data_IF_029273804969
#
_entry.id   IF_029273804969
#
_cell.length_a   1.000
_cell.length_b   1.000
_cell.length_c   1.000
_cell.angle_alpha   90.00
_cell.angle_beta   90.00
_cell.angle_gamma   90.00
#
_symmetry.space_group_name_H-M   'P 1'
#
loop_
_entity.id
_entity.type
_entity.pdbx_description
1 polymer ?
#
# COMPACT_ATOMS: atom_id res chain seq x y z
N UNK A 1 -33.66 8.47 -8.16
CA UNK A 1 -32.84 7.55 -7.91
C UNK A 1 -31.52 7.32 -8.63
N UNK A 2 -31.60 8.04 -10.15
CA UNK A 2 -30.61 7.87 -11.08
C UNK A 2 -29.10 9.03 -10.57
N UNK A 3 -29.55 9.98 -10.00
CA UNK A 3 -28.60 10.52 -9.46
C UNK A 3 -28.27 10.63 -7.83
N UNK A 4 -28.49 9.52 -7.46
CA UNK A 4 -27.24 9.06 -6.17
C UNK A 4 -26.61 7.75 -6.48
N UNK A 5 -26.91 7.25 -7.66
CA UNK A 5 -26.03 5.73 -8.15
C UNK A 5 -24.83 6.80 -8.62
N UNK A 6 -25.15 7.41 -9.97
CA UNK A 6 -23.82 8.18 -10.29
C UNK A 6 -22.75 9.08 -9.52
N UNK A 7 -23.14 9.44 -8.37
CA UNK A 7 -21.96 9.76 -7.47
C UNK A 7 -21.35 8.53 -5.95
N UNK A 8 -21.74 7.32 -6.83
CA UNK A 8 -21.86 6.45 -5.81
C UNK A 8 -20.22 5.70 -6.73
N UNK A 9 -20.34 5.73 -7.93
CA UNK A 9 -19.24 5.31 -9.00
C UNK A 9 -17.87 5.65 -9.01
N UNK A 10 -17.02 5.18 -9.22
CA UNK A 10 -16.01 6.11 -9.11
C UNK A 10 -15.95 6.51 -10.66
N UNK A 11 -15.56 7.55 -10.00
CA UNK A 11 -15.32 9.28 -10.85
C UNK A 11 -13.89 9.32 -10.84
N UNK A 12 -13.27 10.34 -12.11
CA UNK A 12 -12.07 11.02 -12.11
C UNK A 12 -11.72 11.66 -10.41
N UNK A 13 -11.23 11.60 -9.73
CA UNK A 13 -11.39 12.32 -8.27
C UNK A 13 -10.61 13.73 -9.17
N UNK A 14 -11.16 14.78 -8.58
CA UNK A 14 -10.26 16.52 -9.13
C UNK A 14 -8.96 16.15 -7.51
N UNK A 15 -8.12 17.00 -8.04
CA UNK A 15 -7.06 17.15 -6.79
C UNK A 15 -7.68 17.70 -5.71
N UNK A 16 -8.66 18.43 -5.68
CA UNK A 16 -9.08 19.68 -4.36
C UNK A 16 -10.06 18.41 -3.63
N UNK A 17 -10.55 17.73 -4.12
CA UNK A 17 -11.64 16.66 -3.35
C UNK A 17 -10.68 15.68 -2.64
N UNK A 18 -10.09 15.18 -3.68
CA UNK A 18 -9.11 13.72 -3.11
C UNK A 18 -8.42 14.73 -1.26
N UNK A 19 -7.50 15.63 -1.74
CA UNK A 19 -6.83 16.48 -1.09
C UNK A 19 -7.87 16.62 0.85
N UNK A 20 -8.86 16.84 -0.12
CA UNK A 20 -9.79 17.40 1.09
C UNK A 20 -10.26 15.79 2.29
N UNK A 21 -10.09 14.82 1.62
CA UNK A 21 -10.80 13.91 1.95
C UNK A 21 -9.92 12.34 1.45
N UNK A 22 -8.62 11.99 1.20
CA UNK A 22 -8.24 11.01 0.74
C UNK A 22 -9.05 9.76 1.19
N UNK A 23 -9.44 9.31 1.91
CA UNK A 23 -10.16 8.03 2.34
C UNK A 23 -10.97 8.09 1.27
N UNK A 24 -11.76 8.87 1.16
CA UNK A 24 -13.08 8.81 0.45
C UNK A 24 -13.01 8.94 -0.99
N UNK A 25 -12.13 8.93 -1.87
CA UNK A 25 -11.97 8.54 -3.05
C UNK A 25 -11.90 7.32 -3.48
N UNK A 26 -11.46 6.61 -4.03
CA UNK A 26 -11.00 4.58 -4.40
C UNK A 26 -9.92 4.39 -3.11
N UNK A 27 -9.89 3.00 -3.19
CA UNK A 27 -8.61 2.15 -2.44
C UNK A 27 -7.40 3.02 -3.24
N UNK A 28 -7.45 3.40 -4.83
CA UNK A 28 -6.22 3.65 -5.19
C UNK A 28 -5.45 5.29 -4.57
N UNK A 29 -4.39 5.58 -4.66
CA UNK A 29 -3.41 6.67 -4.27
C UNK A 29 -4.13 7.55 -5.31
N UNK A 30 -4.13 8.83 -5.87
CA UNK A 30 -4.26 9.76 -6.25
C UNK A 30 -3.71 9.34 -7.92
N UNK A 31 -1.98 9.19 -7.52
CA UNK A 31 -1.55 9.01 -9.19
C UNK A 31 -2.23 8.28 -9.87
N UNK A 32 -2.45 6.77 -9.29
CA UNK A 32 -2.75 5.87 -9.98
C UNK A 32 -4.54 6.07 -10.17
N UNK A 33 -5.55 6.66 -9.74
CA UNK A 33 -6.38 6.83 -9.50
C UNK A 33 -6.79 7.54 -11.40
N UNK A 34 -6.03 8.25 -11.49
CA UNK A 34 -5.62 9.66 -12.32
C UNK A 34 -5.27 8.50 -14.10
N UNK A 35 -4.76 7.45 -13.52
CA UNK A 35 -4.23 6.80 -14.92
C UNK A 35 -5.01 4.79 -14.94
N UNK A 36 -6.06 4.62 -13.99
CA UNK A 36 -6.46 3.38 -13.94
C UNK A 36 -7.83 3.30 -14.59
N UNK A 37 -8.13 2.76 -15.67
CA UNK A 37 -9.32 2.35 -16.25
C UNK A 37 -9.78 0.88 -15.39
N UNK A 38 -10.98 1.48 -14.76
CA UNK A 38 -12.01 0.30 -14.29
C UNK A 38 -12.31 -0.02 -15.51
N UNK A 39 -12.44 -1.98 -15.46
CA UNK A 39 -12.70 -2.93 -16.53
C UNK A 39 -14.28 -2.94 -16.35
N UNK A 40 -14.81 -2.48 -17.12
CA UNK A 40 -16.67 -2.99 -17.64
C UNK A 40 -17.60 -3.83 -16.68
N UNK A 41 -16.31 -4.67 -16.51
CA UNK A 41 -17.26 -6.14 -15.58
C UNK A 41 -17.10 -5.47 -14.12
N UNK A 42 -16.35 -4.50 -13.45
CA UNK A 42 -15.57 -4.16 -12.23
C UNK A 42 -16.93 -2.90 -11.89
N UNK A 43 -17.43 -2.90 -10.41
CA UNK A 43 -17.68 -1.52 -9.74
C UNK A 43 -16.74 -1.21 -8.53
N UNK A 44 -16.78 0.34 -8.65
CA UNK A 44 -15.99 0.55 -7.25
C UNK A 44 -17.00 1.33 -6.53
N UNK A 45 -17.50 1.38 -5.32
CA UNK A 45 -18.37 1.45 -4.73
C UNK A 45 -18.26 1.82 -3.14
N UNK A 46 -18.25 2.92 -2.59
CA UNK A 46 -17.96 3.29 -1.31
C UNK A 46 -18.66 2.44 -0.37
N UNK A 47 -18.47 1.93 0.64
CA UNK A 47 -18.77 1.28 1.54
C UNK A 47 -20.45 1.79 2.11
N UNK A 48 -20.50 3.48 2.73
CA UNK A 48 -21.82 3.91 2.88
C UNK A 48 -22.01 3.88 1.37
N UNK A 49 -22.21 3.57 0.35
CA UNK A 49 -23.18 3.64 -0.57
C UNK A 49 -23.53 1.99 -0.84
N UNK A 50 -23.04 1.17 -0.78
CA UNK A 50 -22.77 -0.06 -0.80
C UNK A 50 -23.72 -1.17 -0.47
N UNK A 51 -24.81 -1.39 -1.13
CA UNK A 51 -26.11 -2.67 -0.36
C UNK A 51 -25.78 -3.83 -1.51
N UNK A 52 -25.79 -5.03 -0.42
CA UNK A 52 -25.31 -6.06 -1.10
C UNK A 52 -26.61 -6.84 -2.02
N UNK A 53 -27.75 -6.06 -1.49
CA UNK A 53 -29.22 -6.41 -2.44
C UNK A 53 -29.04 -6.04 -3.62
N UNK A 54 -28.50 -4.97 -3.85
CA UNK A 54 -28.49 -4.44 -4.95
C UNK A 54 -27.73 -4.85 -6.16
N UNK A 55 -26.12 -5.32 -5.39
CA UNK A 55 -25.26 -5.84 -6.12
C UNK A 55 -25.09 -7.28 -6.02
N UNK A 56 -26.20 -8.16 -5.97
CA UNK A 56 -25.97 -9.44 -5.97
C UNK A 56 -25.10 -10.58 -7.21
N UNK A 57 -25.37 -10.05 -8.09
CA UNK A 57 -24.21 -10.23 -9.24
C UNK A 57 -23.01 -10.39 -9.10
N UNK A 58 -22.38 -9.59 -8.41
CA UNK A 58 -21.54 -9.15 -8.13
C UNK A 58 -20.50 -10.27 -6.89
N UNK A 59 -19.21 -10.76 -7.29
CA UNK A 59 -18.33 -10.71 -5.95
C UNK A 59 -17.78 -9.42 -4.93
N UNK A 60 -18.00 -9.25 -4.10
CA UNK A 60 -17.63 -7.97 -2.89
C UNK A 60 -16.07 -8.61 -2.62
N UNK A 61 -15.31 -7.07 -2.62
CA UNK A 61 -14.18 -7.63 -2.66
C UNK A 61 -13.70 -6.09 -2.07
N UNK A 62 -13.87 -6.31 -0.49
CA UNK A 62 -13.85 -4.91 0.55
C UNK A 62 -12.60 -4.42 0.61
N UNK A 63 -12.04 -3.36 0.92
CA UNK A 63 -11.36 -2.87 1.29
C UNK A 63 -11.43 -1.65 1.92
N UNK A 64 -10.22 -1.83 2.89
CA UNK A 64 -9.77 -0.74 4.27
C UNK A 64 -8.93 0.50 2.74
N UNK A 65 -8.97 1.49 3.04
CA UNK A 65 -8.04 3.24 3.29
C UNK A 65 -7.52 3.49 4.49
N UNK A 66 -6.55 3.96 4.84
CA UNK A 66 -5.66 4.72 6.02
C UNK A 66 -5.47 5.70 5.16
N UNK A 67 -4.80 6.81 6.26
CA UNK A 67 -3.90 7.82 6.23
C UNK A 67 -3.38 8.04 7.85
N UNK A 68 -2.37 8.10 7.29
CA UNK A 68 -1.51 8.73 8.49
C UNK A 68 -0.76 10.07 7.89
N UNK A 69 -0.82 11.19 9.06
CA UNK A 69 -0.45 12.45 9.15
C UNK A 69 1.12 12.57 9.33
N UNK A 70 2.13 11.80 9.51
CA UNK A 70 3.03 11.73 10.00
C UNK A 70 3.82 12.60 11.10
N UNK A 71 2.81 13.10 11.77
CA UNK A 71 2.87 13.93 13.64
C UNK A 71 3.53 12.73 14.22
N UNK A 72 4.29 13.06 14.80
CA UNK A 72 4.90 12.16 16.36
C UNK A 72 5.63 11.36 16.17
N UNK A 73 6.24 11.10 15.02
CA UNK A 73 6.82 9.88 14.64
C UNK A 73 7.90 10.20 14.92
N UNK A 74 8.71 8.67 15.59
CA UNK A 74 9.40 8.13 16.26
C UNK A 74 10.46 7.34 15.37
N UNK A 75 11.60 7.72 15.05
CA UNK A 75 12.85 6.69 14.34
C UNK A 75 12.64 5.55 14.61
N UNK A 76 12.20 3.83 14.30
CA UNK A 76 12.05 2.77 14.40
C UNK A 76 13.83 2.37 14.75
N UNK A 77 13.86 0.81 15.48
CA UNK A 77 14.85 0.37 15.94
C UNK A 77 14.36 -0.91 15.35
N UNK A 78 15.87 -1.27 13.99
CA UNK A 78 15.61 -3.06 14.14
C UNK A 78 16.26 -3.76 14.83
N UNK A 79 15.83 -4.90 15.16
CA UNK A 79 16.21 -6.06 16.53
C UNK A 79 17.74 -5.98 16.06
N UNK A 80 18.65 -6.56 16.24
CA UNK A 80 20.28 -6.84 16.34
C UNK A 80 20.24 -8.19 15.19
N UNK A 81 19.55 -8.91 15.28
CA UNK A 81 19.39 -9.96 14.45
C UNK A 81 19.44 -9.59 12.86
N UNK A 82 18.41 -8.45 12.77
CA UNK A 82 18.37 -7.92 11.39
C UNK A 82 18.89 -7.16 10.77
N UNK A 83 19.51 -6.59 9.60
CA UNK A 83 19.90 -5.48 8.96
C UNK A 83 19.50 -4.80 7.84
N UNK A 84 19.08 -3.54 7.61
CA UNK A 84 18.49 -2.92 6.44
C UNK A 84 19.70 -3.63 5.12
N UNK A 85 18.91 -4.24 4.24
CA UNK A 85 19.85 -4.34 3.09
C UNK A 85 19.70 -3.66 1.87
N UNK A 86 20.01 -4.26 0.80
CA UNK A 86 19.72 -3.31 -0.79
C UNK A 86 19.67 -4.97 -1.51
N UNK A 87 18.60 -4.81 -1.99
CA UNK A 87 18.45 -6.07 -2.89
C UNK A 87 18.22 -5.86 -4.26
N UNK A 88 18.16 -6.72 -4.90
CA UNK A 88 17.92 -6.49 -6.91
C UNK A 88 16.24 -6.34 -6.79
N UNK A 89 15.38 -6.23 -7.66
CA UNK A 89 14.27 -6.04 -8.34
C UNK A 89 13.57 -7.61 -8.34
N UNK A 90 14.48 -8.53 -8.79
CA UNK A 90 13.78 -9.73 -8.91
C UNK A 90 13.71 -10.36 -7.33
N UNK A 91 14.71 -9.92 -6.11
CA UNK A 91 14.19 -10.53 -5.19
C UNK A 91 13.38 -9.96 -4.26
N UNK A 92 12.54 -8.87 -4.79
CA UNK A 92 11.21 -8.23 -4.27
C UNK A 92 10.36 -8.62 -4.75
N UNK A 93 10.59 -9.10 -6.42
CA UNK A 93 9.29 -9.97 -6.74
C UNK A 93 9.15 -11.62 -6.62
N UNK A 94 10.26 -11.93 -6.63
CA UNK A 94 10.31 -13.42 -6.00
C UNK A 94 9.58 -13.07 -4.56
N UNK A 95 10.28 -12.42 -3.18
CA UNK A 95 9.73 -12.33 -1.79
C UNK A 95 8.64 -11.83 -2.20
N UNK A 96 8.11 -11.44 -2.38
CA UNK A 96 6.36 -11.27 -2.40
C UNK A 96 5.24 -12.15 -3.12
N UNK A 97 6.08 -12.44 -4.33
CA UNK A 97 5.72 -13.86 -4.72
C UNK A 97 5.22 -15.31 -3.65
N UNK A 98 6.62 -15.23 -3.17
CA UNK A 98 6.48 -16.08 -1.84
C UNK A 98 5.53 -15.99 -0.10
N UNK A 99 5.55 -14.66 -0.46
CA UNK A 99 4.52 -14.23 0.96
C UNK A 99 3.12 -14.13 0.70
N UNK A 100 2.57 -13.99 -1.09
CA UNK A 100 1.22 -13.87 -1.37
C UNK A 100 0.78 -14.70 -2.26
N UNK A 101 1.52 -16.09 -2.86
CA UNK A 101 1.14 -16.95 -3.43
C UNK A 101 1.17 -16.66 -5.04
N UNK A 102 1.69 -15.37 -5.17
CA UNK A 102 1.13 -14.79 -6.17
C UNK A 102 1.62 -13.41 -6.23
N UNK A 103 1.62 -12.29 -6.88
CA UNK A 103 1.57 -10.76 -6.80
C UNK A 103 2.18 -10.26 -7.93
N UNK A 104 3.11 -9.47 -7.99
CA UNK A 104 3.89 -8.69 -8.83
C UNK A 104 5.10 -9.38 -9.40
N UNK A 105 5.44 -9.60 -11.07
CA UNK A 105 6.26 -9.92 -11.49
C UNK A 105 7.43 -8.78 -11.75
N UNK A 106 8.88 -9.77 -11.74
CA UNK A 106 10.18 -8.80 -12.16
C UNK A 106 9.80 -7.52 -13.08
N UNK A 107 8.85 -7.95 -14.10
CA UNK A 107 8.99 -6.73 -15.18
C UNK A 107 7.90 -5.81 -14.83
N UNK A 108 6.87 -6.07 -13.99
CA UNK A 108 6.24 -5.24 -13.97
C UNK A 108 6.70 -4.39 -12.61
N UNK A 109 6.98 -4.88 -11.73
CA UNK A 109 8.54 -4.15 -10.55
C UNK A 109 9.36 -3.14 -11.44
N UNK A 110 9.66 -3.69 -12.28
CA UNK A 110 10.82 -2.51 -13.25
C UNK A 110 10.22 -1.72 -14.10
N UNK A 111 8.69 -1.56 -14.42
CA UNK A 111 8.04 -0.24 -14.71
C UNK A 111 7.79 0.26 -13.76
N UNK A 112 7.86 -0.31 -11.95
CA UNK A 112 7.55 0.91 -11.16
C UNK A 112 8.78 2.09 -10.75
N UNK A 113 9.77 1.59 -11.50
CA UNK A 113 11.08 1.87 -11.51
C UNK A 113 11.34 3.47 -12.29
N UNK A 114 10.29 3.64 -13.38
CA UNK A 114 10.31 4.50 -14.60
C UNK A 114 8.87 5.40 -13.93
N UNK A 115 8.30 5.06 -12.81
CA UNK A 115 7.06 5.95 -12.47
C UNK A 115 7.61 7.05 -11.50
N UNK A 116 6.71 8.30 -12.19
CA UNK A 116 7.44 9.92 -11.35
C UNK A 116 7.10 9.97 -9.54
N UNK A 117 6.70 8.32 -9.20
CA UNK A 117 6.24 8.52 -7.74
C UNK A 117 7.50 7.58 -7.49
N UNK A 118 8.46 6.56 -8.22
CA UNK A 118 9.17 6.00 -7.67
C UNK A 118 10.24 6.80 -6.89
N UNK A 119 10.84 6.19 -5.83
CA UNK A 119 11.74 6.47 -4.94
C UNK A 119 12.65 5.29 -4.79
N UNK A 120 13.98 4.98 -5.05
CA UNK A 120 14.86 4.13 -4.45
C UNK A 120 14.98 3.81 -2.64
N UNK A 121 15.07 5.27 -2.34
CA UNK A 121 14.41 5.21 -0.67
C UNK A 121 13.66 4.42 0.08
N UNK A 122 12.59 4.35 -0.59
CA UNK A 122 11.45 3.48 -0.03
C UNK A 122 10.95 1.93 -0.60
N UNK A 123 12.09 1.38 -0.85
CA UNK A 123 12.17 0.13 -0.92
C UNK A 123 13.41 -0.52 -0.36
N UNK A 124 13.00 -0.90 0.67
CA UNK A 124 13.14 -1.65 1.96
C UNK A 124 13.47 -3.01 2.05
N UNK A 125 14.88 -3.41 2.23
CA UNK A 125 14.83 -5.01 2.39
C UNK A 125 15.44 -5.87 4.15
N UNK A 126 14.78 -6.62 4.88
CA UNK A 126 15.32 -6.88 5.83
C UNK A 126 16.05 -8.24 5.79
N UNK A 127 17.46 -8.26 6.05
CA UNK A 127 18.04 -9.52 6.10
C UNK A 127 18.32 -10.18 7.25
N UNK A 128 18.14 -11.14 7.68
CA UNK A 128 18.52 -12.38 9.11
C UNK A 128 20.01 -12.18 8.69
N UNK A 129 20.84 -11.68 9.89
CA UNK A 129 22.06 -11.43 9.87
C UNK A 129 22.63 -12.76 10.11
N UNK A 130 21.96 -14.05 11.05
CA UNK A 130 22.49 -15.28 11.10
C UNK A 130 23.00 -15.73 9.86
N UNK A 131 21.70 -15.47 8.79
CA UNK A 131 21.35 -16.88 7.81
C UNK A 131 21.92 -16.01 6.33
N UNK A 132 21.96 -14.87 6.68
CA UNK A 132 21.64 -13.95 4.91
C UNK A 132 19.72 -14.50 4.14
N UNK A 133 19.39 -14.92 4.84
CA UNK A 133 18.34 -14.92 4.40
C UNK A 133 17.67 -13.34 3.99
N UNK A 134 16.55 -12.80 3.10
CA UNK A 134 15.62 -11.90 2.64
C UNK A 134 14.51 -12.29 3.44
N UNK A 135 14.06 -11.75 4.22
CA UNK A 135 13.06 -12.21 5.28
C UNK A 135 11.82 -11.04 5.44
N UNK A 136 11.90 -9.69 5.15
CA UNK A 136 10.75 -8.88 5.09
C UNK A 136 11.32 -8.07 3.84
N UNK A 137 10.40 -7.28 3.38
CA UNK A 137 10.62 -6.16 2.13
C UNK A 137 9.29 -5.09 2.74
N UNK A 138 9.17 -3.75 2.25
CA UNK A 138 8.40 -2.87 1.82
C UNK A 138 9.12 -1.89 0.62
N UNK A 139 7.69 -1.63 0.25
CA UNK A 139 7.81 -0.60 -1.06
C UNK A 139 7.03 0.51 -1.00
N UNK A 140 7.14 1.79 -0.61
CA UNK A 140 6.30 2.95 -1.03
C UNK A 140 6.77 3.42 -2.11
N UNK A 141 5.68 4.45 -2.20
CA UNK A 141 5.97 5.56 -3.25
C UNK A 141 5.59 7.04 -2.91
N UNK A 142 6.35 7.74 -3.49
CA UNK A 142 5.98 9.41 -3.43
C UNK A 142 5.33 10.12 -4.41
N UNK A 143 4.22 10.90 -4.65
CA UNK A 143 3.69 11.84 -5.01
C UNK A 143 4.27 13.11 -5.05
N UNK A 144 5.36 13.39 -4.93
CA UNK A 144 6.16 14.71 -4.52
C UNK A 144 5.17 15.98 -4.85
N UNK A 145 4.10 16.01 -6.21
CA UNK A 145 3.28 17.07 -6.23
C UNK A 145 2.42 17.20 -5.60
N UNK A 146 1.96 16.15 -4.79
CA UNK A 146 0.84 16.59 -4.10
C UNK A 146 1.11 16.37 -2.70
N UNK A 147 2.57 15.90 -2.28
CA UNK A 147 3.03 15.14 -1.02
C UNK A 147 2.09 13.92 -0.16
N UNK A 148 1.71 13.29 -1.23
CA UNK A 148 1.22 11.64 -0.87
C UNK A 148 2.17 10.63 -1.23
N UNK A 149 2.64 10.37 0.01
CA UNK A 149 3.52 8.54 0.57
C UNK A 149 2.33 7.87 0.32
N UNK A 150 2.98 6.43 -0.20
CA UNK A 150 1.90 5.23 -0.46
C UNK A 150 2.76 3.83 0.09
N UNK A 151 2.51 3.64 0.88
CA UNK A 151 2.24 1.95 1.03
C UNK A 151 1.98 1.12 0.55
N UNK A 152 2.57 0.13 -0.36
CA UNK A 152 2.60 -0.73 -1.52
C UNK A 152 2.47 -2.05 -1.43
N UNK A 153 3.74 -2.37 -1.23
CA UNK A 153 3.83 -3.50 -0.84
C UNK A 153 4.67 -3.63 0.54
N UNK A 154 3.77 -4.48 1.59
CA UNK A 154 4.59 -4.92 2.87
C UNK A 154 4.65 -6.00 3.30
N UNK A 155 5.37 -6.78 3.49
CA UNK A 155 5.41 -8.21 3.72
C UNK A 155 6.63 -8.72 4.77
N UNK A 156 6.37 -10.09 5.22
CA UNK A 156 7.27 -10.57 6.03
C UNK A 156 6.94 -12.43 5.60
N UNK A 157 8.15 -13.25 5.39
CA UNK A 157 8.14 -14.17 5.40
C UNK A 157 7.25 -15.03 6.30
N UNK A 158 6.95 -16.11 6.34
CA UNK A 158 6.43 -16.51 7.26
C UNK A 158 7.01 -17.01 8.59
N UNK A 159 7.89 -17.98 8.14
CA UNK A 159 8.59 -17.90 9.97
C UNK A 159 9.26 -16.83 10.38
N UNK A 160 9.10 -15.33 9.85
CA UNK A 160 9.70 -14.53 10.55
C UNK A 160 8.39 -13.56 10.81
N UNK A 161 7.34 -13.98 10.97
CA UNK A 161 6.37 -13.42 10.93
C UNK A 161 6.10 -13.20 12.75
N UNK A 162 5.66 -12.01 13.88
CA UNK A 162 5.13 -11.74 14.51
C UNK A 162 6.40 -11.66 15.65
N UNK A 163 7.92 -11.12 15.27
CA UNK A 163 9.39 -10.45 15.64
C UNK A 163 9.42 -8.80 15.15
N UNK A 164 8.12 -8.59 14.80
CA UNK A 164 8.01 -6.63 14.72
C UNK A 164 8.52 -6.24 13.54
N UNK A 165 8.90 -7.21 12.45
CA UNK A 165 9.24 -6.37 10.85
C UNK A 165 8.86 -5.79 10.49
N UNK A 166 7.25 -6.07 11.21
CA UNK A 166 6.62 -5.42 9.51
C UNK A 166 6.00 -3.96 10.03
N UNK A 167 6.03 -4.24 12.07
CA UNK A 167 5.80 -2.59 12.75
C UNK A 167 6.78 -1.49 12.38
N UNK A 168 8.31 -2.73 12.05
CA UNK A 168 9.27 -1.96 11.90
C UNK A 168 9.56 -1.35 10.36
N UNK A 169 8.91 -2.24 9.23
CA UNK A 169 9.24 -1.86 7.86
C UNK A 169 8.40 -0.53 7.61
N UNK A 170 6.65 -0.47 8.04
CA UNK A 170 6.12 0.76 7.86
C UNK A 170 6.52 1.73 9.09
N UNK A 171 6.97 1.60 10.11
CA UNK A 171 7.28 2.90 10.60
C UNK A 171 9.15 3.72 10.37
N UNK A 172 9.42 2.51 9.26
CA UNK A 172 10.50 3.52 8.62
C UNK A 172 10.28 4.09 7.47
N UNK A 173 9.69 3.46 6.58
CA UNK A 173 8.88 3.90 5.55
C UNK A 173 8.13 5.45 5.84
N UNK A 174 7.54 5.45 7.19
CA UNK A 174 7.28 6.72 7.36
C UNK A 174 7.55 8.24 7.73
N UNK A 175 8.85 7.11 8.71
CA UNK A 175 9.79 8.34 9.43
C UNK A 175 10.85 8.75 7.53
N UNK A 176 11.04 7.96 6.77
CA UNK A 176 11.66 8.59 5.86
C UNK A 176 11.04 9.64 4.79
N UNK A 177 9.33 9.30 4.64
CA UNK A 177 8.97 10.30 4.47
C UNK A 177 8.72 11.51 5.10
N UNK A 178 8.74 11.32 6.42
CA UNK A 178 8.07 12.26 7.61
C UNK A 178 8.74 13.87 6.72
N UNK A 179 9.51 14.30 5.86
CA UNK A 179 9.99 15.64 5.90
C UNK A 179 9.47 15.66 4.28
N UNK A 180 9.27 14.88 3.87
CA UNK A 180 9.16 15.30 2.22
C UNK A 180 7.45 15.20 1.90
N UNK A 181 6.95 14.13 2.65
CA UNK A 181 5.62 13.72 2.37
C UNK A 181 4.80 14.97 3.27
N UNK A 182 3.02 15.21 3.01
CA UNK A 182 2.09 15.86 4.28
C UNK A 182 1.70 14.83 4.62
N UNK A 183 1.06 13.71 3.89
CA UNK A 183 0.24 12.19 4.54
C UNK A 183 1.19 11.21 4.06
N UNK A 184 0.53 10.33 4.69
CA UNK A 184 1.12 8.64 3.75
C UNK A 184 -0.23 7.69 3.78
N UNK A 185 -0.59 7.40 2.74
CA UNK A 185 -1.81 5.88 2.53
C UNK A 185 -1.44 5.03 2.25
N UNK A 186 -2.40 3.80 2.98
CA UNK A 186 -2.23 2.75 2.66
C UNK A 186 -3.65 2.40 2.47
N UNK A 187 -3.72 0.97 1.52
CA UNK A 187 -5.00 0.51 1.37
C UNK A 187 -5.31 -1.10 1.46
N UNK A 188 -5.44 -2.22 1.74
CA UNK A 188 -5.55 -3.12 1.92
C UNK A 188 -7.31 -3.83 1.76
N UNK A 189 -6.98 -5.53 1.08
CA UNK A 189 -8.12 -6.25 1.51
C UNK A 189 -8.37 -6.32 2.69
N UNK A 190 -9.88 -6.20 3.24
CA UNK A 190 -10.30 -6.32 4.49
C UNK A 190 -10.35 -7.88 4.84
N UNK A 191 -10.62 -8.49 3.77
CA UNK A 191 -10.59 -10.12 4.57
C UNK A 191 -9.06 -10.72 4.33
N UNK A 192 -8.48 -10.47 4.17
CA UNK A 192 -6.85 -10.84 3.82
C UNK A 192 -6.40 -11.41 5.30
N UNK A 193 -5.92 -12.97 4.54
CA UNK A 193 -5.30 -14.08 6.09
C UNK A 193 -4.51 -13.17 7.08
N UNK A 194 -3.49 -12.53 6.73
CA UNK A 194 -2.23 -11.93 7.47
C UNK A 194 -2.61 -10.63 7.80
N UNK A 195 -4.00 -9.95 8.00
CA UNK A 195 -4.62 -9.13 8.76
C UNK A 195 -3.47 -7.84 9.03
N UNK A 196 -3.53 -6.94 7.84
CA UNK A 196 -2.71 -6.44 7.06
C UNK A 196 -3.28 -4.87 8.48
N UNK A 197 -5.15 -5.09 8.43
CA UNK A 197 -5.31 -3.77 9.35
C UNK A 197 -4.78 -3.32 10.41
N UNK A 198 -4.32 -4.86 10.95
CA UNK A 198 -4.41 -4.77 12.65
C UNK A 198 -2.97 -4.46 12.61
N UNK A 199 -2.10 -4.38 11.53
CA UNK A 199 -0.45 -3.77 11.37
C UNK A 199 -0.36 -2.08 11.16
N UNK A 200 -1.28 -2.01 10.42
CA UNK A 200 -1.02 -0.35 10.24
C UNK A 200 -1.82 0.42 11.19
N UNK A 201 -2.56 -0.27 12.26
CA UNK A 201 -3.15 0.38 13.16
C UNK A 201 -2.26 0.16 15.09
N UNK A 202 -1.64 -0.50 14.44
CA UNK A 202 -0.52 -0.70 16.05
C UNK A 202 0.70 0.55 16.12
#
# INVERSE_FOLDING_TARGET
MENVLESAFFQVVTLDDYLRCPCRASSLPYWKSQKSVVPDNMLIIRDDAFSKSEFMEYEDTPYFKLIHELKHLRRPVLGERFDLGSEGIDAFARHIHECYGGGVSTDELQEYTKHPVYDPNLWLAIIDSNTGNFVASGIAELDSAIGEGVLEWIQVSPDYRRMGLGSFLVRELLWRMKDVASFVTVSGMVNNKTDPLGLYLS
#
